data_IF_334569480384
#
_entry.id   IF_334569480384
#
_cell.length_a   1.000
_cell.length_b   1.000
_cell.length_c   1.000
_cell.angle_alpha   90.00
_cell.angle_beta   90.00
_cell.angle_gamma   90.00
#
_symmetry.space_group_name_H-M   'P 1'
#
loop_
_entity.id
_entity.type
_entity.pdbx_description
1 polymer ?
#
# COMPACT_ATOMS: atom_id res chain seq x y z
N UNK A 1 -35.10 8.94 1.07
CA UNK A 1 -33.84 8.12 1.40
C UNK A 1 -32.83 8.83 0.39
N UNK A 2 -32.46 8.91 0.88
CA UNK A 2 -30.80 9.81 0.51
C UNK A 2 -30.03 8.78 -0.29
N UNK A 3 -30.13 9.05 -1.72
CA UNK A 3 -29.36 8.34 -2.38
C UNK A 3 -28.11 8.51 -2.91
N UNK A 4 -27.28 8.09 -1.53
CA UNK A 4 -25.74 8.62 -1.58
C UNK A 4 -25.28 6.94 -0.98
N UNK A 5 -24.03 7.06 -1.44
CA UNK A 5 -23.47 5.80 -1.26
C UNK A 5 -22.05 5.71 -0.37
N UNK A 6 -22.15 5.35 0.70
CA UNK A 6 -21.18 5.06 1.87
C UNK A 6 -20.16 4.39 1.70
N UNK A 7 -19.03 4.71 1.51
CA UNK A 7 -17.43 4.19 2.10
C UNK A 7 -16.72 4.34 3.04
N UNK A 8 -16.75 3.31 3.59
CA UNK A 8 -16.15 2.62 5.10
C UNK A 8 -14.39 3.01 4.89
N UNK A 9 -13.68 3.73 5.27
CA UNK A 9 -12.21 3.59 5.60
C UNK A 9 -11.88 4.73 3.79
N UNK A 10 -11.06 5.52 4.06
CA UNK A 10 -10.10 6.44 3.46
C UNK A 10 -8.82 6.12 3.44
N UNK A 11 -8.48 5.02 3.19
CA UNK A 11 -7.46 4.16 2.51
C UNK A 11 -7.70 4.07 1.09
N UNK A 12 -6.44 4.04 0.48
CA UNK A 12 -6.31 3.82 -1.37
C UNK A 12 -7.40 3.38 -1.92
N UNK A 13 -7.89 2.10 -1.59
CA UNK A 13 -9.69 1.23 -1.93
C UNK A 13 -10.67 2.23 -1.75
N UNK A 14 -10.58 3.07 -0.88
CA UNK A 14 -12.06 4.24 -0.52
C UNK A 14 -11.57 4.93 -1.43
N UNK A 15 -10.59 5.78 -1.13
CA UNK A 15 -10.23 7.09 -2.20
C UNK A 15 -10.18 6.69 -3.54
N UNK A 16 -9.95 5.31 -4.11
CA UNK A 16 -9.99 5.34 -5.24
C UNK A 16 -11.18 4.85 -6.11
N UNK A 17 -12.21 4.75 -4.78
CA UNK A 17 -13.65 4.22 -4.90
C UNK A 17 -14.62 5.58 -5.13
N UNK A 18 -13.80 6.59 -4.14
CA UNK A 18 -14.50 7.71 -4.14
C UNK A 18 -14.35 8.63 -5.61
N UNK A 19 -13.13 8.97 -5.73
CA UNK A 19 -12.73 9.23 -7.44
C UNK A 19 -13.48 9.01 -8.62
N UNK A 20 -13.80 7.47 -8.23
CA UNK A 20 -14.66 6.93 -9.59
C UNK A 20 -15.98 7.38 -9.25
N UNK A 21 -16.52 7.25 -8.57
CA UNK A 21 -17.98 7.75 -7.96
C UNK A 21 -17.91 9.28 -8.40
N UNK A 22 -17.25 10.22 -7.99
CA UNK A 22 -16.98 11.57 -7.72
C UNK A 22 -16.87 12.07 -10.02
N UNK A 23 -16.55 10.76 -10.43
CA UNK A 23 -16.26 11.04 -12.29
C UNK A 23 -17.58 10.99 -12.58
N UNK A 24 -18.66 9.98 -11.91
CA UNK A 24 -19.76 9.30 -12.17
C UNK A 24 -20.71 10.22 -11.63
N UNK A 25 -20.60 11.51 -11.18
CA UNK A 25 -20.96 12.62 -10.52
C UNK A 25 -22.56 11.11 -9.17
N UNK A 26 -21.88 10.68 -8.92
CA UNK A 26 -22.96 10.13 -7.97
C UNK A 26 -22.72 10.80 -6.51
N UNK A 27 -23.42 10.40 -5.66
CA UNK A 27 -23.47 11.00 -4.66
C UNK A 27 -22.67 10.10 -3.37
N UNK A 28 -22.01 10.66 -2.85
CA UNK A 28 -20.93 9.75 -1.79
C UNK A 28 -20.39 10.76 -0.55
N UNK A 29 -20.51 9.55 0.55
CA UNK A 29 -19.39 10.24 1.76
C UNK A 29 -18.66 8.87 2.22
N UNK A 30 -17.20 9.86 2.48
CA UNK A 30 -16.04 8.41 2.93
C UNK A 30 -16.27 8.60 4.67
N UNK A 31 -16.43 7.53 5.08
CA UNK A 31 -16.18 7.47 6.48
C UNK A 31 -14.94 6.67 7.10
N UNK A 32 -14.16 7.47 7.51
CA UNK A 32 -12.93 7.16 7.69
C UNK A 32 -12.99 6.72 9.06
N UNK A 33 -12.24 5.98 10.12
CA UNK A 33 -11.84 5.38 11.30
C UNK A 33 -11.17 6.50 12.12
N UNK A 34 -10.35 6.62 11.61
CA UNK A 34 -8.98 7.49 12.22
C UNK A 34 -9.78 8.95 12.25
N UNK A 35 -9.18 9.50 13.59
CA UNK A 35 -9.53 11.05 13.44
C UNK A 35 -8.76 11.89 12.67
N UNK A 36 -7.51 12.07 12.05
CA UNK A 36 -6.72 12.41 11.41
C UNK A 36 -6.21 11.61 10.76
N UNK A 37 -6.47 11.50 9.51
CA UNK A 37 -5.32 10.95 8.14
C UNK A 37 -3.73 11.23 7.92
N UNK A 38 -3.19 10.43 8.59
CA UNK A 38 -1.99 10.33 8.56
C UNK A 38 -1.10 9.73 7.51
N UNK A 39 -0.25 10.55 6.79
CA UNK A 39 0.89 9.63 5.89
C UNK A 39 1.98 8.92 6.47
N UNK A 40 1.43 7.41 6.57
CA UNK A 40 1.80 6.10 6.85
C UNK A 40 2.14 5.27 6.13
N UNK A 41 2.97 4.76 6.25
CA UNK A 41 3.38 3.43 4.84
C UNK A 41 4.80 3.37 4.46
N UNK A 42 5.10 2.29 3.79
CA UNK A 42 6.83 2.50 3.23
C UNK A 42 5.93 2.54 1.52
N UNK A 43 6.96 2.37 0.82
CA UNK A 43 6.71 2.37 -0.76
C UNK A 43 6.06 1.17 -1.28
N UNK A 44 5.16 1.33 -2.48
CA UNK A 44 4.39 0.81 -2.62
C UNK A 44 4.36 0.59 -4.53
N UNK A 45 4.82 -0.36 -5.50
CA UNK A 45 4.43 -0.26 -6.92
C UNK A 45 3.77 -0.50 -7.66
N UNK A 46 3.41 -0.04 -8.32
CA UNK A 46 1.93 0.30 -9.18
C UNK A 46 2.35 -0.33 -10.39
N UNK A 47 1.95 -1.59 -10.91
CA UNK A 47 2.24 -1.79 -11.91
C UNK A 47 1.11 -1.15 -13.23
N UNK A 48 1.23 -1.43 -14.25
CA UNK A 48 0.76 -0.81 -15.93
C UNK A 48 -0.90 -0.89 -15.77
N UNK A 49 -1.69 -2.00 -14.86
CA UNK A 49 -2.62 -1.82 -14.53
C UNK A 49 -3.30 -0.93 -14.04
N UNK A 50 -2.91 -1.17 -12.46
CA UNK A 50 -3.05 0.11 -11.54
C UNK A 50 -2.75 1.39 -12.18
N UNK A 51 -1.83 1.54 -12.75
CA UNK A 51 -1.91 3.04 -13.43
C UNK A 51 -2.68 3.21 -14.82
N UNK A 52 -3.05 2.07 -15.27
CA UNK A 52 -4.16 2.42 -16.35
C UNK A 52 -6.02 3.06 -15.51
N UNK A 53 -6.27 2.37 -14.05
CA UNK A 53 -7.18 2.39 -13.60
C UNK A 53 -7.01 4.35 -12.98
N UNK A 54 -5.95 4.35 -12.55
CA UNK A 54 -5.38 5.64 -12.25
C UNK A 54 -5.68 6.55 -13.13
N UNK A 55 -5.04 6.48 -14.89
CA UNK A 55 -5.21 6.80 -15.38
C UNK A 55 -6.97 7.71 -16.07
N UNK A 56 -7.62 6.33 -15.83
CA UNK A 56 -8.98 6.67 -16.25
C UNK A 56 -9.59 8.02 -14.78
N UNK A 57 -8.77 7.60 -13.75
CA UNK A 57 -9.33 8.38 -12.73
C UNK A 57 -8.66 9.92 -12.98
N UNK A 58 -7.78 10.38 -13.37
CA UNK A 58 -7.11 11.38 -14.12
C UNK A 58 -6.16 11.91 -12.82
N UNK A 59 -5.41 11.00 -12.37
CA UNK A 59 -4.49 11.41 -10.94
C UNK A 59 -3.33 10.52 -11.19
N UNK A 60 -3.49 9.81 -12.62
CA UNK A 60 -1.54 9.28 -12.85
C UNK A 60 -0.55 9.57 -13.40
N UNK A 61 -0.79 10.99 -14.05
CA UNK A 61 0.30 12.17 -13.96
C UNK A 61 1.31 12.88 -12.93
N UNK A 62 0.27 12.79 -11.64
CA UNK A 62 0.67 13.49 -10.40
C UNK A 62 1.15 12.23 -10.02
N UNK A 63 0.82 11.37 -10.14
CA UNK A 63 1.35 9.83 -9.45
C UNK A 63 2.36 9.37 -10.40
N UNK A 64 2.77 9.48 -11.37
CA UNK A 64 4.49 9.82 -11.74
C UNK A 64 5.39 10.75 -11.37
N UNK A 65 4.71 12.16 -11.22
CA UNK A 65 5.61 13.15 -10.95
C UNK A 65 6.20 13.00 -9.55
N UNK A 66 5.22 12.46 -8.60
CA UNK A 66 6.05 12.00 -7.30
C UNK A 66 6.65 10.96 -6.94
N UNK A 67 6.27 9.29 -8.16
CA UNK A 67 7.11 8.42 -7.92
C UNK A 67 7.78 8.40 -8.75
N UNK A 68 8.70 7.21 -8.87
CA UNK A 68 10.02 7.19 -9.92
C UNK A 68 9.31 6.00 -10.93
N UNK A 69 9.62 5.98 -12.19
CA UNK A 69 9.94 5.10 -13.06
C UNK A 69 10.52 3.61 -12.93
N UNK A 70 9.63 2.38 -12.65
CA UNK A 70 10.20 1.58 -13.10
C UNK A 70 10.64 0.60 -14.49
N UNK A 71 11.92 0.92 -15.02
CA UNK A 71 12.33 0.07 -16.00
C UNK A 71 12.20 -1.34 -16.20
N UNK A 72 12.62 -1.76 -15.22
CA UNK A 72 12.78 -3.33 -15.36
C UNK A 72 12.57 -3.79 -13.62
N UNK A 73 11.89 -5.31 -13.34
CA UNK A 73 12.39 -5.99 -12.16
C UNK A 73 12.98 -7.40 -12.14
N UNK A 74 13.65 -7.40 -11.45
CA UNK A 74 15.10 -8.34 -11.21
C UNK A 74 14.99 -9.17 -10.01
N UNK A 75 15.06 -10.46 -10.19
CA UNK A 75 15.45 -11.58 -9.11
C UNK A 75 16.56 -12.13 -9.65
N UNK A 76 17.13 -11.63 -8.62
CA UNK A 76 18.48 -12.37 -8.40
C UNK A 76 18.53 -13.34 -6.89
N UNK A 77 20.23 -14.12 -6.98
CA UNK A 77 20.38 -14.76 -5.71
C UNK A 77 21.09 -13.74 -4.83
N UNK A 78 21.58 -14.41 -3.85
CA UNK A 78 22.47 -13.60 -2.70
C UNK A 78 23.98 -13.33 -3.14
N UNK A 79 24.22 -14.03 -4.06
CA UNK A 79 25.11 -13.29 -5.16
C UNK A 79 25.23 -12.37 -5.56
N UNK A 80 24.21 -11.93 -6.09
CA UNK A 80 23.64 -10.80 -7.56
C UNK A 80 23.58 -11.49 -8.43
N UNK A 81 23.61 -13.39 -8.74
CA UNK A 81 23.61 -14.10 -10.25
C UNK A 81 22.16 -13.62 -10.46
N UNK A 82 21.91 -12.52 -11.51
CA UNK A 82 20.51 -12.81 -11.94
C UNK A 82 19.73 -14.20 -12.25
N UNK A 83 18.70 -14.22 -11.52
CA UNK A 83 17.41 -15.23 -12.30
C UNK A 83 16.41 -15.26 -13.29
N UNK A 84 16.03 -14.26 -12.67
CA UNK A 84 14.99 -13.25 -13.53
C UNK A 84 14.93 -12.23 -13.80
N UNK A 85 14.95 -11.33 -15.24
CA UNK A 85 14.07 -10.16 -15.45
C UNK A 85 12.81 -9.94 -16.46
N UNK A 86 11.91 -8.88 -15.60
CA UNK A 86 11.36 -8.49 -16.15
C UNK A 86 11.22 -7.13 -16.98
N UNK A 87 11.23 -7.07 -18.38
CA UNK A 87 11.54 -5.63 -19.14
C UNK A 87 10.12 -4.92 -18.89
N UNK A 88 10.02 -4.52 -17.80
CA UNK A 88 8.86 -3.58 -17.74
C UNK A 88 8.57 -2.21 -18.71
N UNK A 89 9.92 -1.44 -19.38
CA UNK A 89 9.75 -0.64 -20.08
C UNK A 89 9.16 -1.39 -21.38
N UNK A 90 9.59 -2.48 -22.11
CA UNK A 90 9.30 -3.06 -23.07
C UNK A 90 7.47 -3.04 -23.06
N UNK A 91 7.11 -3.82 -22.10
CA UNK A 91 5.77 -3.79 -21.88
C UNK A 91 5.42 -2.40 -21.58
N UNK A 92 6.05 -1.90 -21.26
CA UNK A 92 5.07 0.28 -21.16
C UNK A 92 5.40 0.63 -22.73
N UNK A 93 6.23 0.54 -23.53
CA UNK A 93 6.12 0.69 -25.07
C UNK A 93 5.12 0.17 -25.90
N UNK A 94 4.79 -1.15 -25.57
CA UNK A 94 3.62 -2.14 -26.11
C UNK A 94 2.12 -1.80 -25.64
N UNK A 95 1.64 -1.50 -24.25
CA UNK A 95 0.76 -1.53 -23.75
C UNK A 95 0.59 0.14 -23.51
N UNK A 96 1.45 1.34 -23.31
CA UNK A 96 1.65 2.52 -22.80
C UNK A 96 1.14 2.56 -21.54
N UNK A 97 1.24 2.08 -21.00
CA UNK A 97 1.16 2.00 -19.96
C UNK A 97 2.62 2.06 -18.97
N UNK A 98 2.91 2.43 -17.46
CA UNK A 98 3.80 2.98 -17.13
C UNK A 98 3.83 1.98 -15.59
N UNK A 99 5.09 1.41 -15.47
CA UNK A 99 5.33 0.63 -13.71
C UNK A 99 5.94 2.09 -13.16
N UNK A 100 5.15 2.25 -11.91
CA UNK A 100 5.66 2.90 -10.62
C UNK A 100 5.85 2.99 -9.42
N UNK A 101 7.32 3.34 -9.55
CA UNK A 101 7.23 3.50 -7.47
C UNK A 101 6.64 4.22 -6.64
N UNK A 102 6.10 4.39 -5.70
CA UNK A 102 5.92 5.84 -5.18
C UNK A 102 5.61 5.30 -3.73
N UNK A 103 6.04 6.35 -2.65
CA UNK A 103 5.98 6.83 -1.69
C UNK A 103 4.14 6.09 -1.33
N UNK A 104 3.70 5.25 -0.20
CA UNK A 104 2.39 4.96 -0.18
C UNK A 104 1.57 6.49 0.24
N UNK A 105 2.32 7.11 1.26
CA UNK A 105 2.05 8.37 1.69
C UNK A 105 1.95 9.18 0.72
N UNK A 106 2.54 9.65 -0.40
CA UNK A 106 2.67 10.13 -1.60
C UNK A 106 1.27 10.08 -2.64
N UNK A 107 1.43 8.51 -2.53
CA UNK A 107 -0.33 7.96 -3.36
C UNK A 107 -1.30 8.32 -2.88
N UNK A 108 -1.54 8.34 -1.35
CA UNK A 108 -2.42 8.54 -0.73
C UNK A 108 -2.52 10.03 -0.78
N UNK A 109 -1.98 11.04 -0.33
CA UNK A 109 -1.84 12.18 -0.62
C UNK A 109 -2.33 12.83 -1.80
N UNK A 110 -2.12 12.29 -2.97
CA UNK A 110 -2.36 12.30 -4.39
C UNK A 110 -4.36 12.00 -4.68
N UNK A 111 -4.66 10.82 -4.08
CA UNK A 111 -5.84 10.35 -3.83
C UNK A 111 -7.09 11.30 -3.18
N UNK A 112 -6.72 11.74 -2.11
CA UNK A 112 -6.98 12.74 -0.74
C UNK A 112 -7.57 14.09 -1.71
N UNK A 113 -6.06 14.56 -1.89
CA UNK A 113 -6.15 15.89 -2.15
C UNK A 113 -7.03 16.28 -3.46
N UNK A 114 -7.19 15.08 -4.51
CA UNK A 114 -8.57 14.92 -5.87
C UNK A 114 -9.72 14.62 -5.51
N UNK A 115 -10.23 14.76 -3.88
CA UNK A 115 -11.44 14.43 -3.49
C UNK A 115 -11.86 15.46 -2.85
N UNK A 116 -13.09 16.42 -3.11
CA UNK A 116 -14.20 17.03 -2.48
C UNK A 116 -13.78 16.66 -0.51
N UNK A 117 -13.20 17.43 -0.24
CA UNK A 117 -12.93 18.00 1.44
C UNK A 117 -13.79 17.41 2.51
N UNK A 118 -15.55 18.22 1.40
CA UNK A 118 -16.75 18.28 1.94
C UNK A 118 -17.24 16.80 2.57
N UNK A 119 -16.63 15.88 1.36
CA UNK A 119 -16.77 14.37 1.25
C UNK A 119 -16.44 13.02 2.29
N UNK A 120 -15.59 13.69 3.16
CA UNK A 120 -14.97 12.67 3.70
C UNK A 120 -15.30 13.64 5.50
N UNK A 121 -15.33 12.38 6.02
CA UNK A 121 -15.68 12.37 7.75
C UNK A 121 -14.69 11.44 8.15
N UNK A 122 -13.88 12.18 9.18
CA UNK A 122 -13.09 11.18 9.90
C UNK A 122 -14.13 11.15 11.63
N UNK A 123 -13.10 10.17 12.58
CA UNK A 123 -13.31 9.32 13.32
C UNK A 123 -14.45 8.89 13.42
N UNK A 124 -14.58 8.24 12.10
CA UNK A 124 -16.08 7.31 12.63
C UNK A 124 -15.84 5.91 11.56
N UNK A 125 -15.12 5.07 12.92
CA UNK A 125 -15.33 3.38 13.21
C UNK A 125 -16.68 3.10 12.93
N UNK A 126 -16.49 2.25 11.53
CA UNK A 126 -17.86 1.20 11.27
C UNK A 126 -17.43 -0.32 12.31
N UNK A 127 -18.70 -0.26 13.34
CA UNK A 127 -18.61 -1.24 13.70
C UNK A 127 -19.75 -2.22 13.70
N UNK A 128 -21.19 -1.98 13.08
CA UNK A 128 -22.20 -2.73 12.43
C UNK A 128 -23.05 -1.85 11.55
N UNK A 129 -23.68 -3.13 10.72
CA UNK A 129 -24.63 -2.51 9.88
C UNK A 129 -26.06 -3.27 9.49
N UNK A 130 -27.07 -2.73 9.58
CA UNK A 130 -28.28 -3.45 8.86
C UNK A 130 -28.73 -3.27 7.49
N UNK A 131 -29.20 -4.21 7.17
CA UNK A 131 -30.02 -3.51 5.32
C UNK A 131 -31.21 -3.73 5.70
N UNK A 132 -32.36 -2.88 4.72
CA UNK A 132 -33.04 -2.36 5.22
C UNK A 132 -34.47 -2.36 3.95
N UNK A 133 -35.46 -2.56 3.47
CA UNK A 133 -35.91 -2.64 2.00
C UNK A 133 -35.84 -0.84 1.81
N UNK A 134 -34.38 -0.66 0.75
CA UNK A 134 -34.37 0.94 -0.24
C UNK A 134 -33.10 1.51 0.47
N UNK A 135 -32.07 0.73 0.97
CA UNK A 135 -30.99 1.08 1.89
C UNK A 135 -30.09 0.34 3.01
N UNK A 136 -29.43 1.02 3.35
CA UNK A 136 -28.02 0.12 4.29
C UNK A 136 -27.91 1.46 5.37
N UNK A 137 -28.00 0.98 6.92
CA UNK A 137 -27.26 1.74 7.98
C UNK A 137 -26.11 1.03 8.34
N UNK A 138 -25.22 2.19 8.40
CA UNK A 138 -24.05 1.90 9.05
C UNK A 138 -23.86 2.23 10.82
N UNK A 139 -23.71 1.77 11.53
CA UNK A 139 -23.16 2.48 12.73
C UNK A 139 -21.96 2.15 13.51
N UNK A 140 -21.59 3.39 13.76
CA UNK A 140 -20.09 3.85 14.62
C UNK A 140 -19.99 3.52 15.55
N UNK A 141 -18.88 3.59 16.32
CA UNK A 141 -18.63 3.28 17.84
C UNK A 141 -18.45 4.18 18.82
N UNK A 142 -18.67 5.20 18.05
CA UNK A 142 -19.13 6.66 18.66
C UNK A 142 -20.86 6.78 18.94
N UNK A 143 -21.55 6.21 18.71
CA UNK A 143 -23.09 5.67 18.74
C UNK A 143 -23.98 6.09 18.15
N UNK A 144 -23.20 7.02 16.88
CA UNK A 144 -23.58 7.37 15.43
C UNK A 144 -24.30 6.73 14.85
N UNK A 145 -24.79 6.83 13.62
CA UNK A 145 -25.24 6.12 12.40
C UNK A 145 -25.30 6.82 11.19
N UNK A 146 -25.12 6.60 9.87
CA UNK A 146 -25.48 6.88 8.86
C UNK A 146 -26.03 5.82 7.85
N UNK A 147 -26.93 6.84 6.74
CA UNK A 147 -28.06 5.88 6.29
C UNK A 147 -27.42 6.20 4.38
N UNK A 148 -27.48 5.12 3.25
CA UNK A 148 -27.36 5.49 2.75
C UNK A 148 -28.01 4.36 1.72
N UNK A 149 -28.24 4.45 0.15
CA UNK A 149 -28.75 3.65 -0.71
C UNK A 149 -27.66 1.97 -0.83
N UNK A 150 -26.30 2.68 -0.72
CA UNK A 150 -25.59 1.34 -0.42
C UNK A 150 -24.77 1.70 0.08
N UNK A 151 -23.09 1.01 0.72
CA UNK A 151 -22.49 0.73 1.39
C UNK A 151 -21.54 0.18 0.58
N UNK A 152 -20.05 0.79 0.29
CA UNK A 152 -18.51 0.15 -0.36
C UNK A 152 -17.88 -0.31 0.97
N UNK A 153 -17.24 -1.44 1.30
CA UNK A 153 -16.43 -1.51 2.79
C UNK A 153 -14.66 -1.67 1.92
N UNK A 154 -14.27 -0.99 2.73
CA UNK A 154 -12.80 -0.55 1.88
C UNK A 154 -12.05 -0.44 3.64
N UNK A 155 -12.35 -1.04 4.58
CA UNK A 155 -11.61 -0.63 5.63
C UNK A 155 -10.32 -1.89 6.05
N UNK A 156 -10.49 -2.52 5.16
CA UNK A 156 -8.69 -3.06 5.16
C UNK A 156 -8.86 -4.30 5.27
N UNK A 157 -7.59 -5.05 5.65
CA UNK A 157 -7.57 -6.21 6.09
C UNK A 157 -8.49 -6.80 7.51
N UNK A 158 -8.58 -6.14 8.41
CA UNK A 158 -8.78 -6.18 9.54
C UNK A 158 -10.57 -5.89 9.63
N UNK A 159 -11.28 -5.77 8.63
CA UNK A 159 -12.20 -5.16 8.77
C UNK A 159 -13.31 -6.69 9.70
N UNK A 160 -14.16 -5.30 10.51
CA UNK A 160 -14.93 -5.90 11.13
C UNK A 160 -16.16 -6.07 10.45
N UNK A 161 -16.74 -5.39 9.55
CA UNK A 161 -17.90 -5.38 8.69
C UNK A 161 -17.79 -6.46 8.16
N UNK A 162 -16.47 -6.91 7.44
CA UNK A 162 -16.17 -7.98 6.67
C UNK A 162 -16.57 -9.94 7.33
N UNK A 163 -15.63 -9.51 8.84
CA UNK A 163 -15.95 -10.35 10.03
C UNK A 163 -17.17 -10.58 10.28
N UNK A 164 -18.46 -9.85 10.23
CA UNK A 164 -20.03 -10.25 9.92
C UNK A 164 -20.37 -10.61 9.09
N UNK A 165 -20.17 -9.83 7.53
CA UNK A 165 -20.59 -10.72 6.62
C UNK A 165 -20.25 -12.43 6.38
N UNK A 166 -18.92 -12.39 6.61
CA UNK A 166 -18.32 -13.79 6.45
C UNK A 166 -17.39 -14.24 7.40
N UNK A 167 -17.84 -15.14 8.27
CA UNK A 167 -17.55 -15.26 9.76
C UNK A 167 -16.33 -16.10 10.00
N UNK A 168 -16.58 -17.11 8.94
CA UNK A 168 -15.62 -18.31 8.63
C UNK A 168 -14.32 -17.87 7.67
N UNK A 169 -14.04 -16.41 6.94
CA UNK A 169 -13.04 -15.88 6.57
C UNK A 169 -11.88 -14.65 7.44
N UNK A 170 -11.16 -15.63 7.39
CA UNK A 170 -9.89 -14.84 8.42
C UNK A 170 -8.69 -14.39 7.45
N UNK A 171 -7.31 -13.62 7.87
CA UNK A 171 -6.43 -13.40 6.95
C UNK A 171 -5.41 -14.66 7.17
N UNK A 172 -5.08 -15.32 6.27
CA UNK A 172 -4.16 -16.49 6.16
C UNK A 172 -2.76 -16.27 6.54
N UNK A 173 -2.29 -16.55 7.66
CA UNK A 173 -0.49 -16.20 7.26
C UNK A 173 0.10 -17.25 6.93
N UNK A 174 0.95 -16.37 6.05
CA UNK A 174 2.09 -16.52 4.86
C UNK A 174 3.01 -17.55 5.32
N UNK A 175 3.43 -17.41 6.61
CA UNK A 175 4.35 -18.52 6.66
C UNK A 175 6.15 -17.00 7.13
N UNK A 176 5.92 -15.90 7.01
CA UNK A 176 6.92 -15.04 7.13
C UNK A 176 6.43 -13.98 8.02
N UNK A 177 7.26 -12.86 8.47
CA UNK A 177 7.55 -11.79 8.82
C UNK A 177 8.07 -10.56 7.70
N UNK A 178 7.65 -9.68 8.22
CA UNK A 178 8.47 -8.58 6.56
C UNK A 178 8.89 -7.09 7.46
N UNK A 179 9.82 -6.78 7.66
CA UNK A 179 10.40 -5.56 7.81
C UNK A 179 10.00 -4.61 6.47
N UNK A 180 10.36 -3.12 7.07
CA UNK A 180 10.27 -2.18 5.70
C UNK A 180 11.00 -1.02 6.49
N UNK A 181 11.75 -0.19 5.31
CA UNK A 181 12.16 1.12 5.58
C UNK A 181 12.36 1.99 4.41
N UNK A 182 12.76 3.05 4.55
CA UNK A 182 12.78 4.19 3.23
C UNK A 182 14.20 4.88 3.87
N UNK A 183 15.01 4.92 3.24
CA UNK A 183 16.39 5.77 2.87
C UNK A 183 16.77 6.34 1.70
N UNK A 184 17.31 7.35 1.91
CA UNK A 184 17.84 8.51 1.15
C UNK A 184 18.66 7.21 0.09
N UNK A 185 18.94 7.45 -1.30
CA UNK A 185 19.16 6.86 -2.72
C UNK A 185 20.97 7.31 -3.18
N UNK A 186 21.50 6.89 -1.95
CA UNK A 186 22.81 6.84 -1.97
C UNK A 186 23.77 5.67 -2.96
N UNK A 187 23.25 5.18 -3.23
CA UNK A 187 23.94 3.92 -4.23
C UNK A 187 23.47 4.53 -5.68
N UNK A 188 22.90 5.30 -6.20
CA UNK A 188 22.61 5.60 -7.42
C UNK A 188 21.61 4.70 -8.33
N UNK A 189 20.86 4.22 -7.34
CA UNK A 189 19.40 3.11 -7.70
C UNK A 189 18.87 3.65 -8.76
N UNK A 190 18.09 3.64 -10.08
CA UNK A 190 17.82 4.22 -11.24
C UNK A 190 16.66 3.48 -11.68
N UNK A 191 16.42 2.52 -12.47
CA UNK A 191 15.21 2.45 -13.05
C UNK A 191 14.82 1.05 -12.56
N UNK A 192 15.29 0.49 -11.77
CA UNK A 192 15.43 -0.84 -11.61
C UNK A 192 14.41 -1.65 -9.83
N UNK A 193 13.47 -2.24 -10.41
CA UNK A 193 13.31 -2.70 -8.94
C UNK A 193 13.92 -4.18 -8.68
N UNK A 194 14.57 -4.63 -7.66
CA UNK A 194 15.68 -5.43 -7.48
C UNK A 194 14.35 -6.42 -5.92
N UNK A 195 14.42 -7.86 -6.07
CA UNK A 195 14.12 -9.00 -5.25
C UNK A 195 15.39 -10.11 -5.36
N UNK A 196 16.27 -10.05 -3.96
CA UNK A 196 17.23 -10.81 -3.48
C UNK A 196 16.61 -12.24 -3.07
N UNK A 197 17.16 -12.96 -3.80
CA UNK A 197 16.34 -14.69 -2.79
C UNK A 197 17.26 -15.24 -2.36
N UNK A 198 17.59 -15.52 -1.33
CA UNK A 198 18.76 -16.42 -0.11
C UNK A 198 17.93 -17.54 0.58
N UNK A 199 18.74 -18.03 1.52
CA UNK A 199 18.77 -18.98 2.88
C UNK A 199 18.20 -17.95 3.97
N UNK A 200 18.77 -17.08 3.70
CA UNK A 200 18.40 -16.31 4.77
C UNK A 200 17.04 -15.11 4.91
N UNK A 201 16.28 -15.15 3.74
CA UNK A 201 15.34 -14.61 3.47
C UNK A 201 15.37 -14.10 2.26
N UNK A 202 14.17 -13.09 2.00
CA UNK A 202 13.96 -12.60 0.73
C UNK A 202 14.61 -10.56 0.81
N UNK A 203 15.31 -10.15 -0.08
CA UNK A 203 15.29 -8.83 0.52
C UNK A 203 14.91 -8.06 -1.09
N UNK A 204 14.08 -6.78 -1.08
CA UNK A 204 13.91 -6.41 -1.94
C UNK A 204 14.40 -4.88 -2.17
N UNK A 205 14.66 -3.91 -3.06
CA UNK A 205 15.08 -2.51 -3.24
C UNK A 205 14.14 -1.84 -4.68
N UNK A 206 13.79 -1.05 -4.12
CA UNK A 206 13.63 -0.22 -5.42
C UNK A 206 13.28 1.37 -5.31
N UNK A 207 13.80 2.26 -6.06
CA UNK A 207 13.74 3.77 -6.24
C UNK A 207 12.53 4.48 -5.94
N UNK A 208 12.48 5.42 -5.42
CA UNK A 208 10.61 5.68 -5.25
C UNK A 208 11.04 7.35 -5.56
N UNK A 209 10.32 8.16 -5.41
CA UNK A 209 10.24 9.51 -5.94
C UNK A 209 11.23 10.00 -4.92
N UNK A 210 11.45 11.32 -4.77
CA UNK A 210 12.51 12.34 -3.82
C UNK A 210 13.64 11.69 -3.15
N UNK A 211 14.53 11.03 -4.66
CA UNK A 211 15.62 10.74 -4.81
C UNK A 211 15.77 9.67 -2.92
N UNK A 212 14.63 8.65 -3.07
CA UNK A 212 14.65 7.75 -1.68
C UNK A 212 14.57 6.10 -2.54
N UNK A 213 15.10 5.28 -1.45
CA UNK A 213 14.86 3.63 -1.75
C UNK A 213 14.24 3.74 -0.42
N UNK A 214 13.05 2.61 -0.97
CA UNK A 214 12.22 1.73 -0.46
C UNK A 214 12.61 0.16 -0.38
N UNK A 215 12.63 -0.41 0.17
CA UNK A 215 13.19 -1.56 0.71
C UNK A 215 12.43 -2.38 1.40
N UNK A 216 12.23 -3.61 1.46
CA UNK A 216 11.41 -4.95 2.61
C UNK A 216 12.62 -6.04 2.65
N UNK A 217 12.33 -6.27 3.94
CA UNK A 217 13.37 -7.74 4.31
C UNK A 217 12.42 -8.63 4.56
N UNK A 218 11.88 -10.14 4.26
CA UNK A 218 11.35 -11.38 4.63
C UNK A 218 11.95 -12.59 5.28
N UNK A 219 11.59 -12.55 6.30
CA UNK A 219 12.16 -14.19 6.75
C UNK A 219 11.13 -14.81 7.14
N UNK A 220 10.93 -16.31 7.11
CA UNK A 220 10.11 -17.35 7.60
C UNK A 220 10.40 -17.18 8.93
N UNK A 221 9.27 -17.11 9.66
CA UNK A 221 9.04 -17.85 11.23
C UNK A 221 7.62 -18.08 11.21
N UNK A 222 7.17 -18.82 12.31
CA UNK A 222 6.06 -19.34 12.58
C UNK A 222 4.98 -18.05 13.21
N UNK A 223 4.01 -18.30 13.14
CA UNK A 223 2.45 -17.38 13.86
C UNK A 223 2.67 -16.81 14.80
N UNK A 224 3.18 -14.99 15.25
CA UNK A 224 3.11 -14.50 16.67
C UNK A 224 4.33 -14.70 16.85
N UNK A 225 5.78 -15.03 16.50
CA UNK A 225 7.26 -14.92 16.60
C UNK A 225 7.58 -13.86 17.26
N UNK A 226 7.65 -14.15 18.86
CA UNK A 226 8.15 -13.07 19.79
C UNK A 226 9.41 -12.19 19.52
N UNK A 227 10.35 -13.39 18.57
CA UNK A 227 11.28 -12.81 18.57
C UNK A 227 11.77 -12.01 17.53
N UNK A 228 11.15 -12.37 16.56
CA UNK A 228 10.59 -11.53 15.10
C UNK A 228 9.94 -10.40 15.73
N UNK A 229 9.55 -9.89 16.12
CA UNK A 229 8.93 -8.70 17.00
C UNK A 229 10.38 -7.84 17.90
N UNK A 230 10.98 -8.41 18.18
CA UNK A 230 12.15 -7.77 19.12
C UNK A 230 13.34 -7.36 17.83
N UNK A 231 12.94 -7.92 16.69
CA UNK A 231 14.40 -7.78 15.83
C UNK A 231 14.70 -6.24 15.59
N UNK A 232 15.45 -5.47 15.43
CA UNK A 232 16.12 -4.27 15.21
C UNK A 232 16.90 -4.42 14.04
N UNK A 233 17.03 -3.11 13.20
CA UNK A 233 18.06 -3.18 12.22
C UNK A 233 19.32 -3.78 12.45
N UNK A 234 20.00 -3.82 13.75
CA UNK A 234 20.89 -4.43 13.77
C UNK A 234 20.96 -6.06 13.32
N UNK A 235 19.62 -6.88 13.83
CA UNK A 235 19.76 -7.99 13.80
C UNK A 235 19.38 -8.15 12.35
N UNK A 236 19.10 -7.02 11.14
CA UNK A 236 18.58 -7.44 9.90
C UNK A 236 20.02 -7.22 8.71
N UNK A 237 20.84 -6.22 9.56
CA UNK A 237 22.30 -6.31 9.45
C UNK A 237 23.33 -7.45 9.27
N UNK A 238 23.01 -8.49 10.60
CA UNK A 238 23.50 -9.30 10.53
C UNK A 238 23.07 -10.46 9.59
N UNK A 239 21.77 -10.22 9.54
CA UNK A 239 20.91 -11.42 9.50
C UNK A 239 21.51 -11.55 7.51
N UNK A 240 22.02 -10.19 6.96
CA UNK A 240 21.79 -10.00 5.57
C UNK A 240 22.92 -9.91 5.17
N UNK A 241 24.12 -9.73 5.93
CA UNK A 241 25.39 -9.28 5.79
C UNK A 241 26.24 -9.69 4.67
N UNK A 242 25.48 -11.24 4.45
CA UNK A 242 26.18 -11.97 3.15
C UNK A 242 25.46 -11.51 1.90
N UNK A 243 24.63 -10.94 2.06
CA UNK A 243 24.05 -10.65 0.77
C UNK A 243 24.44 -9.54 -0.28
N UNK A 244 24.59 -10.24 -1.45
CA UNK A 244 25.40 -8.79 -2.93
C UNK A 244 24.52 -7.27 -2.12
N UNK A 245 25.68 -6.39 -2.81
CA UNK A 245 25.84 -5.16 -3.10
C UNK A 245 24.54 -4.52 -3.57
N UNK A 246 23.22 -3.31 -3.32
CA UNK A 246 23.96 -2.65 -1.98
C UNK A 246 23.44 -3.37 -0.84
N UNK A 247 22.69 -4.23 -0.27
CA UNK A 247 21.80 -4.56 0.67
C UNK A 247 22.03 -4.38 1.95
N UNK A 248 23.69 -4.65 2.27
CA UNK A 248 24.05 -4.40 4.18
C UNK A 248 24.14 -2.96 3.77
N UNK A 249 24.60 -2.44 2.49
CA UNK A 249 24.76 -0.85 3.29
C UNK A 249 23.19 -0.16 3.15
N UNK A 250 22.31 -0.31 2.62
CA UNK A 250 21.24 -0.04 2.74
C UNK A 250 20.35 -0.15 4.31
N UNK A 251 20.50 -1.26 4.66
CA UNK A 251 20.56 -1.46 6.21
C UNK A 251 21.06 -0.76 6.95
N UNK A 252 22.63 -0.81 7.03
CA UNK A 252 23.40 0.18 7.93
C UNK A 252 22.82 1.26 7.75
N UNK A 253 22.22 2.47 6.83
CA UNK A 253 21.78 3.66 6.49
C UNK A 253 20.26 3.77 6.92
N UNK A 254 19.79 2.24 7.72
CA UNK A 254 18.23 2.77 7.91
C UNK A 254 18.47 2.64 9.87
N UNK A 255 17.68 3.62 10.17
CA UNK A 255 17.55 3.46 11.87
C UNK A 255 16.66 2.80 12.45
N UNK A 256 16.30 2.25 13.52
CA UNK A 256 15.34 1.63 14.03
C UNK A 256 14.30 2.30 14.10
N UNK A 257 14.12 3.98 13.74
CA UNK A 257 12.99 5.03 14.25
C UNK A 257 12.46 4.66 12.52
N UNK A 258 12.90 4.54 11.64
CA UNK A 258 12.87 4.14 10.18
C UNK A 258 12.43 2.70 9.52
N UNK A 259 12.03 1.37 10.62
CA UNK A 259 11.63 0.49 10.78
C UNK A 259 9.99 0.05 10.69
N UNK A 260 9.59 0.01 10.08
CA UNK A 260 7.97 -0.74 9.89
C UNK A 260 7.67 -1.74 10.12
#
# INVERSE_FOLDING_TARGET
>A
MKNRILIIGGGIAGLTTALALQKMNLDFIVLEAVPEIKAVGAGISLAGNAMRALKKLGVDEEVKRRGHLISSMIIEDDKGKRISIMDAEKLSREHGLDNVAIHRADLHQVLLTSIDTNRIVTGKKAIDFSEEPGGITIFFDDGSKEQGSAAIIADGIHSGIRKKLLPEVSPRYSGYTCWRGVVENRWNIQHHAVETWGSKGRFGYVPIGNNKVYWFACKNAPIKDEMMSLFRISDLVDNFKSYTYPIPEILKDTSDADLI
#
